data_IF_004483195757
#
_entry.id   IF_004483195757
#
_cell.length_a   1.000
_cell.length_b   1.000
_cell.length_c   1.000
_cell.angle_alpha   90.00
_cell.angle_beta   90.00
_cell.angle_gamma   90.00
#
_symmetry.space_group_name_H-M   'P 1'
#
loop_
_entity.id
_entity.type
_entity.pdbx_description
1 polymer ?
#
# COMPACT_ATOMS: atom_id res chain seq x y z
N UNK A 1 13.17 8.52 -10.26
CA UNK A 1 13.52 7.07 -10.67
C UNK A 1 13.87 6.33 -9.38
N UNK A 2 12.99 5.35 -9.12
CA UNK A 2 13.54 4.27 -7.60
C UNK A 2 15.08 3.29 -8.38
N UNK A 3 15.64 3.46 -7.64
CA UNK A 3 16.92 2.94 -7.86
C UNK A 3 16.55 1.59 -7.30
N UNK A 4 17.10 0.14 -7.54
CA UNK A 4 16.93 -0.75 -8.03
C UNK A 4 17.43 -1.06 -5.75
N UNK A 5 18.22 -0.11 -5.48
CA UNK A 5 18.58 -0.97 -3.97
C UNK A 5 17.43 -0.24 -3.02
N UNK A 6 16.82 1.29 -3.81
CA UNK A 6 15.50 1.21 -2.46
C UNK A 6 14.26 0.22 -2.52
N UNK A 7 13.87 -0.02 -4.54
CA UNK A 7 13.22 -1.34 -4.42
C UNK A 7 13.50 -2.18 -3.53
N UNK A 8 14.13 -2.79 -3.50
CA UNK A 8 14.71 -4.05 -2.51
C UNK A 8 14.45 -3.87 -1.13
N UNK A 9 14.68 -2.44 -0.41
CA UNK A 9 14.17 -2.13 0.72
C UNK A 9 13.08 -2.19 1.14
N UNK A 10 12.56 -1.39 0.50
CA UNK A 10 10.86 -0.72 0.41
C UNK A 10 10.06 -2.96 0.13
N UNK A 11 10.37 -3.45 -1.04
CA UNK A 11 10.13 -4.82 -0.35
C UNK A 11 10.34 -5.42 0.21
N UNK A 12 11.66 -5.51 1.31
CA UNK A 12 11.98 -6.31 2.34
C UNK A 12 11.30 -6.18 3.82
N UNK A 13 10.92 -4.28 4.01
CA UNK A 13 10.07 -3.87 4.68
C UNK A 13 9.06 -4.08 4.79
N UNK A 14 8.05 -4.30 3.71
CA UNK A 14 6.76 -5.00 3.62
C UNK A 14 6.38 -6.00 4.10
N UNK A 15 7.74 -7.42 3.79
CA UNK A 15 7.31 -8.52 4.20
C UNK A 15 7.66 -8.46 5.88
N UNK A 16 8.62 -7.68 6.37
CA UNK A 16 8.79 -7.82 7.94
C UNK A 16 7.34 -6.84 8.50
N UNK A 17 6.90 -5.72 7.54
CA UNK A 17 5.47 -5.46 8.37
C UNK A 17 4.53 -6.34 8.65
N UNK A 18 4.16 -7.42 7.31
CA UNK A 18 3.25 -8.09 7.11
C UNK A 18 3.36 -9.11 7.97
N UNK A 19 4.69 -9.73 8.43
CA UNK A 19 5.63 -10.78 9.50
C UNK A 19 5.23 -10.54 10.63
N UNK A 20 5.31 -9.03 11.14
CA UNK A 20 4.62 -8.24 12.53
C UNK A 20 3.57 -8.43 12.86
N UNK A 21 2.56 -7.88 11.31
CA UNK A 21 1.22 -7.87 11.80
C UNK A 21 0.60 -9.17 12.20
N UNK A 22 1.15 -10.14 11.57
CA UNK A 22 0.58 -11.68 11.33
C UNK A 22 1.11 -12.28 12.75
N UNK A 23 2.16 -11.87 13.37
CA UNK A 23 2.67 -12.03 14.40
C UNK A 23 1.64 -11.59 15.77
N UNK A 24 1.16 -10.31 15.65
CA UNK A 24 0.45 -9.55 16.70
C UNK A 24 -0.60 -10.21 16.91
N UNK A 25 -1.50 -11.22 16.03
CA UNK A 25 -2.63 -12.07 15.89
C UNK A 25 -2.19 -13.64 16.58
N UNK A 26 -1.32 -14.18 16.66
CA UNK A 26 -0.47 -14.84 17.00
C UNK A 26 -0.60 -15.20 19.17
N UNK A 27 -0.86 -13.49 19.42
CA UNK A 27 -1.16 -13.60 20.75
C UNK A 27 -2.34 -14.32 21.28
N UNK A 28 -2.56 -14.82 22.48
CA UNK A 28 -3.60 -15.54 23.06
C UNK A 28 -4.40 -14.68 23.49
N UNK A 29 -4.02 -13.26 23.55
CA UNK A 29 -5.45 -12.40 23.65
C UNK A 29 -5.73 -11.70 22.75
N UNK A 30 -5.16 -11.65 21.59
CA UNK A 30 -5.44 -11.16 20.51
C UNK A 30 -5.80 -11.93 19.23
N UNK A 31 -6.15 -13.05 19.27
CA UNK A 31 -6.33 -14.01 18.25
C UNK A 31 -7.88 -13.51 17.46
N UNK A 32 -7.75 -13.66 16.32
CA UNK A 32 -8.94 -13.44 15.39
C UNK A 32 -9.51 -14.71 14.44
N UNK A 33 -10.43 -14.95 14.15
CA UNK A 33 -10.92 -16.01 13.81
C UNK A 33 -12.36 -15.34 12.29
N UNK A 34 -12.47 -16.39 11.70
CA UNK A 34 -13.53 -15.19 10.41
C UNK A 34 -14.67 -16.37 10.68
N UNK A 35 -15.71 -14.97 10.84
CA UNK A 35 -16.98 -16.19 11.26
C UNK A 35 -17.74 -15.78 9.92
N UNK A 36 -18.03 -17.37 9.11
CA UNK A 36 -18.79 -17.32 8.17
C UNK A 36 -20.43 -16.94 7.97
N UNK A 37 -21.19 -17.12 9.52
CA UNK A 37 -22.80 -16.57 9.42
C UNK A 37 -22.61 -15.00 9.25
N UNK A 38 -21.82 -14.38 9.97
CA UNK A 38 -21.61 -13.01 9.53
C UNK A 38 -20.58 -12.21 8.73
N UNK A 39 -19.86 -13.22 7.52
CA UNK A 39 -19.08 -12.79 6.91
C UNK A 39 -18.29 -12.30 7.27
N UNK A 40 -17.59 -11.83 8.07
CA UNK A 40 -16.33 -11.09 8.99
C UNK A 40 -15.67 -11.46 10.14
N UNK A 41 -14.76 -10.97 10.04
CA UNK A 41 -13.50 -10.87 10.96
C UNK A 41 -13.84 -10.80 12.20
N UNK A 42 -13.86 -11.56 13.28
CA UNK A 42 -14.29 -11.44 14.57
C UNK A 42 -12.90 -11.62 15.08
N UNK A 43 -13.04 -10.26 16.41
CA UNK A 43 -11.38 -10.48 17.28
C UNK A 43 -12.24 -10.74 18.51
N UNK A 44 -11.07 -11.57 19.28
CA UNK A 44 -11.28 -11.47 20.68
C UNK A 44 -12.37 -10.48 21.78
N UNK A 45 -12.80 -10.47 22.40
CA UNK A 45 -13.49 -9.45 23.16
C UNK A 45 -12.82 -9.30 24.34
N UNK A 46 -10.77 -9.05 23.90
CA UNK A 46 -10.42 -8.46 24.76
C UNK A 46 -9.78 -7.14 24.83
N UNK A 47 -8.91 -6.43 25.64
CA UNK A 47 -8.75 -4.98 25.24
C UNK A 47 -7.48 -5.07 24.04
N UNK A 48 -7.37 -5.70 23.58
CA UNK A 48 -6.86 -6.22 22.33
C UNK A 48 -8.09 -5.54 21.18
N UNK A 49 -9.03 -6.36 21.04
CA UNK A 49 -10.09 -5.84 20.36
C UNK A 49 -9.80 -4.55 19.43
N UNK A 50 -9.67 -3.38 20.23
CA UNK A 50 -9.60 -1.72 19.77
C UNK A 50 -8.40 -2.03 18.76
N UNK A 51 -6.98 -2.71 19.29
CA UNK A 51 -6.22 -2.09 18.61
C UNK A 51 -5.30 -2.94 17.84
N UNK A 52 -6.53 -3.93 17.80
CA UNK A 52 -6.27 -4.97 16.05
C UNK A 52 -7.21 -5.06 15.50
N UNK A 53 -8.12 -4.13 15.62
CA UNK A 53 -9.25 -4.24 14.88
C UNK A 53 -8.88 -2.52 14.15
N UNK A 54 -9.07 -1.35 15.00
CA UNK A 54 -8.46 -0.48 14.55
C UNK A 54 -7.47 0.77 13.69
N UNK A 55 -6.27 -0.35 15.16
CA UNK A 55 -4.86 0.20 14.09
C UNK A 55 -4.53 -0.84 12.78
N UNK A 56 -4.68 -1.67 13.42
CA UNK A 56 -4.10 -2.99 12.46
C UNK A 56 -4.75 -3.35 11.51
N UNK A 57 -6.62 -3.19 11.57
CA UNK A 57 -6.95 -3.86 10.10
C UNK A 57 -7.52 -2.07 9.32
N UNK A 58 -7.80 -1.61 10.28
CA UNK A 58 -8.38 -0.16 9.64
C UNK A 58 -7.74 0.96 9.23
N UNK A 59 -6.37 1.16 10.04
CA UNK A 59 -5.25 2.23 9.54
C UNK A 59 -4.13 1.53 8.10
N UNK A 60 -3.78 0.45 8.89
CA UNK A 60 -3.40 -0.12 7.82
C UNK A 60 -3.76 -0.36 6.46
N UNK A 61 -5.06 -0.31 5.93
CA UNK A 61 -5.55 -1.18 5.03
C UNK A 61 -5.90 0.31 4.77
N UNK A 62 -6.41 1.68 5.01
CA UNK A 62 -6.23 2.64 4.59
C UNK A 62 -5.02 3.27 3.93
N UNK A 63 -4.13 3.29 4.54
CA UNK A 63 -3.16 3.85 4.68
C UNK A 63 -1.90 2.59 3.59
N UNK A 64 -2.27 1.32 2.96
CA UNK A 64 -1.69 0.90 2.51
C UNK A 64 -2.30 1.26 1.00
N UNK A 65 -3.98 1.73 1.14
CA UNK A 65 -4.45 2.07 -0.26
C UNK A 65 -3.85 3.11 -1.04
N UNK A 66 -3.93 4.54 0.10
CA UNK A 66 -3.66 5.67 -0.20
C UNK A 66 -2.09 5.93 -0.94
N UNK A 67 -1.05 4.89 -0.33
CA UNK A 67 -0.02 4.77 -0.52
C UNK A 67 0.18 4.19 -2.16
N UNK A 68 -0.59 3.46 -2.39
CA UNK A 68 -0.58 2.48 -3.68
C UNK A 68 -1.36 3.83 -4.94
N UNK A 69 -2.49 4.33 -4.36
CA UNK A 69 -2.99 5.19 -4.94
C UNK A 69 -2.25 6.19 -5.33
N UNK A 70 -1.05 7.02 -4.33
CA UNK A 70 -0.36 8.03 -4.67
C UNK A 70 0.59 7.56 -5.59
N UNK A 71 1.24 6.06 -5.62
CA UNK A 71 2.32 5.50 -6.77
C UNK A 71 1.57 5.47 -7.40
N UNK A 72 0.89 5.04 -7.76
CA UNK A 72 -0.33 5.02 -9.33
C UNK A 72 -0.35 6.30 -9.70
N UNK A 73 -1.00 7.27 -9.41
CA UNK A 73 -1.22 8.72 -9.63
C UNK A 73 -0.23 9.60 -10.09
N UNK A 74 1.52 8.98 -9.31
CA UNK A 74 2.41 10.10 -9.78
C UNK A 74 3.08 9.07 -11.14
N UNK A 75 2.85 7.65 -10.51
CA UNK A 75 3.39 6.92 -11.77
C UNK A 75 2.63 7.79 -13.66
N UNK A 76 1.25 7.70 -13.42
CA UNK A 76 0.70 8.38 -14.59
C UNK A 76 1.06 9.28 -14.99
N UNK A 77 0.76 10.48 -13.83
CA UNK A 77 1.07 11.79 -14.11
C UNK A 77 2.92 12.16 -15.11
N UNK A 78 3.83 11.54 -14.68
CA UNK A 78 5.16 11.14 -14.76
C UNK A 78 5.21 10.43 -16.54
N UNK A 79 4.26 9.56 -16.89
CA UNK A 79 3.85 8.65 -18.02
C UNK A 79 3.28 9.72 -19.02
N UNK A 80 2.07 10.66 -18.17
CA UNK A 80 1.64 11.16 -19.34
C UNK A 80 2.59 12.65 -19.80
N UNK A 81 3.35 13.32 -18.82
CA UNK A 81 4.14 14.32 -19.19
C UNK A 81 5.35 13.96 -20.15
N UNK A 82 5.85 12.19 -19.81
CA UNK A 82 6.72 11.90 -21.55
C UNK A 82 5.79 11.76 -22.40
N UNK A 83 4.34 11.47 -22.44
CA UNK A 83 4.23 11.02 -23.65
C UNK A 83 3.70 12.16 -24.33
N UNK A 84 3.43 13.33 -23.70
CA UNK A 84 3.06 14.70 -24.41
C UNK A 84 4.51 15.21 -24.91
N UNK A 85 5.41 14.71 -23.83
CA UNK A 85 6.88 14.95 -24.85
C UNK A 85 6.96 14.39 -26.05
N UNK A 86 7.14 13.12 -26.19
CA UNK A 86 7.19 12.26 -26.94
C UNK A 86 6.63 12.99 -28.18
N UNK A 87 4.90 12.97 -27.98
CA UNK A 87 3.93 13.42 -29.20
C UNK A 87 4.61 14.77 -29.72
N UNK A 88 4.87 15.82 -28.85
CA UNK A 88 5.32 17.22 -29.23
C UNK A 88 6.70 16.67 -30.32
N UNK A 89 7.47 16.29 -29.90
CA UNK A 89 8.86 16.53 -30.34
C UNK A 89 8.21 15.28 -31.78
N UNK A 90 7.29 14.36 -31.96
CA UNK A 90 7.02 13.53 -32.97
C UNK A 90 5.95 14.35 -34.06
N UNK A 91 5.53 15.83 -33.56
CA UNK A 91 4.79 16.43 -34.96
C UNK A 91 5.55 18.08 -34.81
N UNK A 92 6.91 17.67 -34.88
CA UNK A 92 7.52 19.01 -35.03
C UNK A 92 7.51 20.07 -34.45
N UNK A 93 7.96 19.57 -33.15
CA UNK A 93 8.48 20.92 -32.01
C UNK A 93 9.39 22.55 -33.02
N UNK A 94 9.44 23.22 -32.15
CA UNK A 94 9.15 24.67 -33.23
C UNK A 94 10.82 24.72 -33.93
N UNK A 95 10.76 25.13 -35.03
CA UNK A 95 11.79 25.67 -36.42
C UNK A 95 12.87 27.03 -35.43
N UNK A 96 14.00 26.59 -34.83
CA UNK A 96 14.95 27.48 -34.05
C UNK A 96 15.08 28.84 -34.89
N UNK A 97 15.19 29.80 -34.89
CA UNK A 97 15.51 31.05 -35.78
C UNK A 97 16.67 30.97 -36.02
#
# INVERSE_FOLDING_TARGET
MFTGKCLAFFMGSVWVLALLHTLFYSWEDCGVWFDAVQSAWIFRSTTCRFIGSYIISFLHGIGAGVVIFSINTFTYYNMRKRMKLSSFESLGGPLHP
#
